data_IF_549475439455
#
_entry.id   IF_549475439455
#
_cell.length_a   1.000
_cell.length_b   1.000
_cell.length_c   1.000
_cell.angle_alpha   90.00
_cell.angle_beta   90.00
_cell.angle_gamma   90.00
#
_symmetry.space_group_name_H-M   'P 1'
#
loop_
_entity.id
_entity.type
_entity.pdbx_description
1 polymer ?
#
# COMPACT_ATOMS: atom_id res chain seq x y z
N UNK A 1 9.78 72.67 -38.82
CA UNK A 1 8.61 72.14 -39.29
C UNK A 1 9.50 70.63 -40.21
N UNK A 2 9.32 69.89 -39.24
CA UNK A 2 10.26 68.53 -39.25
C UNK A 2 9.51 67.11 -39.55
N UNK A 3 9.11 66.49 -40.21
CA UNK A 3 8.49 65.17 -40.32
C UNK A 3 8.96 64.24 -39.88
N UNK A 4 8.96 63.59 -38.82
CA UNK A 4 9.98 61.83 -39.13
C UNK A 4 9.05 60.94 -39.98
N UNK A 5 9.93 59.71 -40.29
CA UNK A 5 9.87 59.11 -41.26
C UNK A 5 9.13 58.04 -40.49
N UNK A 6 8.36 56.91 -40.86
CA UNK A 6 7.54 55.76 -40.36
C UNK A 6 8.65 54.73 -41.09
N UNK A 7 8.70 53.64 -40.01
CA UNK A 7 9.54 52.70 -40.33
C UNK A 7 9.34 51.05 -39.85
N UNK A 8 8.54 50.85 -41.03
CA UNK A 8 7.74 49.60 -40.86
C UNK A 8 8.88 48.58 -40.60
N UNK A 9 8.37 47.84 -39.45
CA UNK A 9 9.28 46.26 -39.08
C UNK A 9 8.36 45.41 -39.68
N UNK A 10 8.93 44.57 -40.41
CA UNK A 10 8.33 43.03 -41.41
C UNK A 10 9.08 41.58 -39.89
N UNK A 11 7.80 41.68 -39.72
CA UNK A 11 7.70 40.10 -38.89
C UNK A 11 7.76 39.45 -39.92
N UNK A 12 8.99 38.32 -39.71
CA UNK A 12 9.49 37.07 -40.43
C UNK A 12 8.51 35.79 -39.41
N UNK A 13 8.12 35.04 -39.85
CA UNK A 13 7.31 34.29 -39.53
C UNK A 13 8.49 33.12 -39.90
N UNK A 14 9.04 32.29 -38.65
CA UNK A 14 9.70 30.89 -39.11
C UNK A 14 9.14 30.08 -38.91
N UNK A 15 9.39 29.41 -39.73
CA UNK A 15 8.50 28.03 -39.72
C UNK A 15 9.40 27.04 -38.74
N UNK A 16 8.70 26.36 -37.57
CA UNK A 16 9.08 25.37 -36.71
C UNK A 16 8.57 24.18 -37.95
N UNK A 17 9.82 23.51 -37.81
CA UNK A 17 10.36 22.23 -38.60
C UNK A 17 9.67 21.10 -37.67
N UNK A 18 8.40 20.57 -37.88
CA UNK A 18 7.98 19.33 -37.07
C UNK A 18 8.67 18.32 -37.44
N UNK A 19 9.73 17.83 -36.40
CA UNK A 19 10.34 16.53 -36.67
C UNK A 19 9.61 15.27 -35.88
N UNK A 20 9.56 14.68 -37.01
CA UNK A 20 8.50 13.62 -36.52
C UNK A 20 9.86 12.24 -35.74
N UNK A 21 9.83 12.45 -34.42
CA UNK A 21 10.05 11.45 -33.60
C UNK A 21 9.65 10.15 -34.00
N UNK A 22 10.54 9.16 -34.85
CA UNK A 22 9.85 7.80 -34.84
C UNK A 22 9.92 7.40 -33.48
N UNK A 23 8.75 6.87 -32.50
CA UNK A 23 9.33 5.62 -31.26
C UNK A 23 9.09 4.69 -32.26
N UNK A 24 10.46 3.87 -31.75
CA UNK A 24 10.31 2.40 -31.99
C UNK A 24 10.20 1.65 -31.43
N UNK A 25 8.87 1.04 -31.30
CA UNK A 25 8.37 -0.22 -30.39
C UNK A 25 9.64 -1.26 -29.71
N UNK A 26 10.16 -1.14 -29.34
CA UNK A 26 11.09 -1.86 -28.30
C UNK A 26 11.59 -1.06 -26.68
N UNK A 27 10.03 -1.65 -25.92
CA UNK A 27 9.94 -1.18 -24.38
C UNK A 27 8.44 -1.98 -24.22
N UNK A 28 8.23 -3.38 -24.87
CA UNK A 28 6.92 -4.31 -23.82
C UNK A 28 7.78 -5.17 -23.23
N UNK A 29 9.01 -5.71 -22.84
CA UNK A 29 9.77 -6.77 -22.24
C UNK A 29 10.14 -6.45 -21.13
N UNK A 30 10.17 -5.35 -20.20
CA UNK A 30 11.36 -5.05 -19.14
C UNK A 30 9.86 -4.66 -17.79
N UNK A 31 8.99 -4.43 -17.81
CA UNK A 31 7.86 -4.02 -16.77
C UNK A 31 7.84 -5.21 -16.01
N UNK A 32 8.20 -6.57 -16.07
CA UNK A 32 7.53 -7.53 -15.41
C UNK A 32 8.47 -7.94 -14.29
N UNK A 33 9.44 -7.86 -14.19
CA UNK A 33 10.73 -8.54 -13.03
C UNK A 33 10.75 -7.23 -12.34
N UNK A 34 10.63 -5.79 -12.37
CA UNK A 34 10.52 -4.82 -11.44
C UNK A 34 9.69 -4.38 -10.32
N UNK A 35 8.55 -4.91 -11.13
CA UNK A 35 6.77 -4.61 -10.23
C UNK A 35 6.87 -5.61 -8.83
N UNK A 36 7.78 -6.71 -8.76
CA UNK A 36 7.49 -7.63 -7.55
C UNK A 36 8.58 -7.27 -6.56
N UNK A 37 9.74 -5.72 -6.79
CA UNK A 37 10.67 -5.85 -5.68
C UNK A 37 10.29 -4.23 -5.63
N UNK A 38 9.29 -3.93 -5.43
CA UNK A 38 9.03 -2.48 -5.15
C UNK A 38 7.69 -2.32 -4.40
N UNK A 39 7.21 -1.58 -3.09
CA UNK A 39 5.82 -1.42 -2.74
C UNK A 39 5.71 -0.44 -3.37
N UNK A 40 4.09 -0.90 -3.73
CA UNK A 40 3.72 0.42 -4.77
C UNK A 40 2.00 0.35 -4.60
N UNK A 41 2.41 1.70 -3.67
CA UNK A 41 1.01 1.92 -2.80
C UNK A 41 -0.36 1.83 -3.60
N UNK A 42 -1.54 1.80 -4.08
CA UNK A 42 -2.42 1.63 -4.26
C UNK A 42 -3.92 1.72 -4.03
N UNK A 43 -4.88 1.89 -4.66
CA UNK A 43 -6.11 1.68 -4.11
C UNK A 43 -6.30 0.39 -4.13
N UNK A 44 -7.06 -0.32 -3.19
CA UNK A 44 -7.55 -1.46 -3.37
C UNK A 44 -8.77 -1.51 -3.40
N UNK A 45 -9.24 -2.25 -4.59
CA UNK A 45 -11.03 -2.79 -4.89
C UNK A 45 -10.61 -4.14 -4.63
N UNK A 46 -12.50 -4.29 -4.33
CA UNK A 46 -12.49 -6.09 -4.38
C UNK A 46 -12.80 -6.56 -5.64
N UNK A 47 -11.88 -7.82 -5.27
CA UNK A 47 -11.81 -8.55 -6.24
C UNK A 47 -12.97 -9.55 -5.71
N UNK A 48 -13.34 -10.54 -6.78
CA UNK A 48 -14.15 -11.87 -6.44
C UNK A 48 -14.88 -11.80 -5.08
N UNK A 49 -15.22 -10.54 -4.44
CA UNK A 49 -15.69 -9.94 -3.28
C UNK A 49 -15.11 -9.93 -2.44
N UNK A 50 -13.41 -10.11 -2.66
CA UNK A 50 -12.12 -9.83 -1.38
C UNK A 50 -11.99 -9.09 -1.52
N UNK A 51 -10.92 -8.04 -0.81
CA UNK A 51 -10.53 -6.90 -0.68
C UNK A 51 -9.14 -7.40 -0.50
N UNK A 52 -7.89 -7.11 -0.85
CA UNK A 52 -6.50 -7.35 -0.40
C UNK A 52 -5.85 -6.83 -0.13
N UNK A 53 -5.62 -6.34 1.03
CA UNK A 53 -4.91 -5.53 1.65
C UNK A 53 -3.41 -5.73 1.97
N UNK A 54 -2.60 -6.04 0.93
CA UNK A 54 -1.09 -6.71 0.81
C UNK A 54 -0.11 -5.50 1.16
N UNK A 55 1.05 -6.69 1.55
CA UNK A 55 2.39 -5.19 1.91
C UNK A 55 2.70 -3.97 0.29
N UNK A 56 2.48 -4.92 -0.89
CA UNK A 56 2.65 -4.60 -2.04
C UNK A 56 2.00 -3.28 -1.98
N UNK A 57 0.38 -3.40 -1.71
CA UNK A 57 -0.12 -2.10 -1.95
C UNK A 57 -0.86 -1.17 -1.58
N UNK A 58 0.07 -1.41 0.09
CA UNK A 58 -0.17 -0.51 1.32
C UNK A 58 1.07 0.22 1.08
N UNK A 59 1.00 1.48 2.24
CA UNK A 59 1.74 2.40 2.75
C UNK A 59 2.40 2.56 4.09
N UNK A 60 3.47 2.14 4.33
CA UNK A 60 4.09 2.01 5.51
C UNK A 60 4.39 3.41 5.52
N UNK A 61 4.16 3.73 7.13
CA UNK A 61 4.58 4.98 8.08
C UNK A 61 5.06 4.59 9.52
N UNK A 62 6.36 5.50 9.89
CA UNK A 62 6.99 5.26 10.61
C UNK A 62 8.50 4.97 10.49
N UNK A 63 9.07 4.69 11.34
CA UNK A 63 10.98 4.80 11.46
C UNK A 63 11.70 3.64 11.20
N UNK A 64 11.09 2.30 11.13
CA UNK A 64 11.82 1.00 10.97
C UNK A 64 11.20 0.56 10.56
N UNK A 65 9.68 0.39 9.83
CA UNK A 65 9.02 -0.24 9.09
C UNK A 65 9.53 -0.79 7.61
N UNK A 66 9.72 -1.54 6.92
CA UNK A 66 10.52 -1.82 5.55
C UNK A 66 9.58 -2.51 4.78
N UNK A 67 9.42 -2.83 3.45
CA UNK A 67 9.25 -3.74 2.65
C UNK A 67 9.92 -4.48 2.22
N UNK A 68 9.53 -5.52 2.51
CA UNK A 68 10.85 -6.94 1.75
C UNK A 68 10.12 -7.44 0.69
N UNK A 69 10.97 -7.63 -0.63
CA UNK A 69 10.44 -8.09 -1.48
C UNK A 69 10.20 -9.63 -1.88
N UNK A 70 11.28 -10.21 -1.11
CA UNK A 70 11.79 -11.15 -0.88
C UNK A 70 10.80 -12.21 -0.24
N UNK A 71 9.91 -11.50 0.85
CA UNK A 71 9.14 -12.11 1.50
C UNK A 71 7.41 -11.46 0.94
N UNK A 72 7.42 -10.52 0.07
CA UNK A 72 6.14 -9.44 0.22
C UNK A 72 5.35 -9.55 1.13
N UNK A 73 6.25 -8.62 2.23
CA UNK A 73 6.03 -8.78 3.31
C UNK A 73 6.36 -7.16 4.03
N UNK A 74 5.66 -6.49 5.09
CA UNK A 74 6.80 -5.75 6.15
C UNK A 74 7.13 -6.28 7.35
N UNK A 75 8.24 -6.03 7.52
CA UNK A 75 9.31 -6.41 7.82
C UNK A 75 9.68 -5.24 9.24
N UNK A 76 10.89 -5.14 10.22
CA UNK A 76 10.87 -4.57 11.12
C UNK A 76 9.87 -3.89 11.73
N UNK A 77 9.05 -4.02 11.81
CA UNK A 77 7.29 -3.31 12.51
C UNK A 77 7.14 -3.12 13.68
N UNK A 78 7.89 -2.56 13.88
CA UNK A 78 7.91 -1.59 15.87
C UNK A 78 6.61 -1.17 16.49
N UNK A 79 6.66 -1.12 17.71
CA UNK A 79 5.09 0.00 18.06
C UNK A 79 4.82 1.23 17.62
N UNK A 80 6.32 1.64 16.84
CA UNK A 80 6.13 3.44 15.93
C UNK A 80 5.52 3.62 14.88
N UNK A 81 5.02 1.93 13.98
CA UNK A 81 5.07 1.91 13.06
C UNK A 81 3.49 1.68 12.69
N UNK A 82 2.96 1.93 11.13
CA UNK A 82 1.82 1.46 11.11
C UNK A 82 1.78 0.82 9.55
N UNK A 83 0.90 0.59 9.09
CA UNK A 83 0.45 0.30 7.29
C UNK A 83 -0.92 1.15 7.20
N UNK A 84 -0.55 1.73 5.80
CA UNK A 84 -2.58 2.73 5.57
C UNK A 84 -2.52 1.53 3.92
N UNK A 85 -3.89 1.53 4.06
CA UNK A 85 -4.53 1.02 2.59
C UNK A 85 -5.95 2.23 2.71
N UNK A 86 -5.61 2.21 1.53
CA UNK A 86 -6.81 3.45 0.67
C UNK A 86 -7.48 2.04 0.02
N UNK A 87 -8.91 2.19 0.56
CA UNK A 87 -10.15 1.22 0.05
C UNK A 87 -11.20 1.64 -0.35
N UNK A 88 -11.65 1.07 -1.47
CA UNK A 88 -13.08 0.93 -2.24
C UNK A 88 -13.54 0.50 -1.88
N UNK A 89 -14.62 0.51 -0.79
CA UNK A 89 -15.37 -0.74 -0.43
C UNK A 89 -16.54 -0.95 -0.74
N UNK A 90 -17.11 -2.13 -1.45
CA UNK A 90 -18.11 -2.10 -2.47
C UNK A 90 -19.70 -1.46 -1.87
N UNK A 91 -19.57 -2.66 -0.53
CA UNK A 91 -20.61 -2.88 0.20
C UNK A 91 -20.35 -2.52 1.67
N UNK A 92 -21.50 -1.55 2.07
CA UNK A 92 -21.30 -1.49 3.72
C UNK A 92 -21.72 -3.06 4.86
N UNK A 93 -21.31 -3.27 5.75
CA UNK A 93 -21.68 -4.42 6.88
C UNK A 93 -20.27 -5.09 7.54
N UNK A 94 -20.56 -6.09 7.96
CA UNK A 94 -19.30 -6.88 8.21
C UNK A 94 -18.85 -7.68 7.63
N UNK A 95 -17.31 -7.41 7.40
CA UNK A 95 -16.31 -8.43 7.02
C UNK A 95 -15.54 -9.56 7.90
N UNK A 96 -15.41 -10.54 7.56
CA UNK A 96 -14.57 -11.59 8.07
C UNK A 96 -13.23 -11.00 7.91
N UNK A 97 -12.23 -11.16 8.73
CA UNK A 97 -11.17 -10.55 8.87
C UNK A 97 -9.84 -11.65 8.82
N UNK A 98 -9.13 -11.98 7.48
CA UNK A 98 -7.63 -12.83 7.99
C UNK A 98 -6.67 -12.12 7.88
N UNK A 99 -5.85 -12.72 8.65
CA UNK A 99 -4.59 -12.28 8.60
C UNK A 99 -3.60 -12.85 8.39
N UNK A 100 -2.28 -12.82 7.32
CA UNK A 100 -1.11 -13.73 6.70
C UNK A 100 0.16 -12.66 7.41
N UNK A 101 0.46 -13.74 8.22
CA UNK A 101 1.97 -13.21 8.93
C UNK A 101 3.09 -14.38 9.46
N UNK A 102 4.54 -13.66 9.89
CA UNK A 102 4.95 -14.76 10.35
C UNK A 102 5.60 -13.54 11.49
N UNK A 103 6.37 -14.74 12.83
CA UNK A 103 6.88 -13.71 13.60
C UNK A 103 7.33 -14.82 14.48
N UNK A 104 8.50 -14.76 15.39
CA UNK A 104 9.26 -15.75 16.30
C UNK A 104 8.37 -16.23 17.33
N UNK A 105 8.94 -17.37 17.73
CA UNK A 105 7.99 -17.42 19.45
C UNK A 105 8.07 -17.01 20.44
N UNK A 106 9.57 -15.91 20.14
CA UNK A 106 9.55 -15.00 21.22
C UNK A 106 8.99 -13.38 21.56
N UNK A 107 8.75 -13.27 19.85
CA UNK A 107 8.20 -11.67 19.67
C UNK A 107 6.39 -11.68 19.70
N UNK A 108 6.12 -12.86 19.30
CA UNK A 108 4.77 -13.47 19.70
C UNK A 108 4.10 -12.87 20.98
N UNK A 109 2.87 -12.60 20.91
CA UNK A 109 1.58 -12.37 21.33
C UNK A 109 1.28 -11.28 21.99
N UNK A 110 2.13 -10.46 20.83
CA UNK A 110 2.04 -8.56 21.25
C UNK A 110 0.34 -8.41 20.77
N UNK A 111 0.13 -7.00 20.83
CA UNK A 111 -1.31 -7.38 20.43
C UNK A 111 -1.32 -5.96 19.33
N UNK A 112 -2.02 -6.02 18.13
CA UNK A 112 -2.42 -5.32 16.86
C UNK A 112 -4.07 -5.05 16.92
N UNK A 113 -4.10 -3.38 16.26
CA UNK A 113 -5.50 -3.02 16.09
C UNK A 113 -5.16 -2.81 14.48
N UNK A 114 -6.89 -3.23 13.74
CA UNK A 114 -6.95 -2.89 12.38
C UNK A 114 -7.96 -1.61 12.79
N UNK A 115 -7.96 -0.41 12.15
CA UNK A 115 -8.91 0.91 12.36
C UNK A 115 -9.15 0.48 11.29
N UNK A 116 -10.58 1.21 10.78
CA UNK A 116 -11.57 1.01 9.88
C UNK A 116 -12.54 2.50 10.37
N UNK A 117 -13.11 3.32 9.61
CA UNK A 117 -13.60 4.75 9.49
C UNK A 117 -14.85 4.55 11.02
N UNK A 118 -15.22 3.42 11.17
CA UNK A 118 -16.47 3.31 12.01
C UNK A 118 -16.15 2.31 13.26
N UNK A 119 -15.14 1.58 12.88
CA UNK A 119 -15.14 0.18 13.85
C UNK A 119 -13.74 -0.18 13.49
N UNK A 120 -12.98 -0.78 14.84
CA UNK A 120 -11.73 -1.38 14.84
C UNK A 120 -11.78 -2.34 15.36
N UNK A 121 -10.87 -3.54 15.00
CA UNK A 121 -10.84 -4.57 15.21
C UNK A 121 -9.02 -4.51 16.17
N UNK A 122 -9.38 -5.58 17.54
CA UNK A 122 -7.73 -5.66 18.04
C UNK A 122 -7.77 -7.35 18.30
N UNK A 123 -6.10 -7.54 18.42
CA UNK A 123 -6.78 -8.76 18.52
C UNK A 123 -5.18 -9.46 18.61
N UNK A 124 -4.41 -10.58 19.13
CA UNK A 124 -3.18 -10.63 19.13
C UNK A 124 -2.22 -11.81 18.57
N UNK A 125 -1.27 -11.20 18.18
CA UNK A 125 -0.76 -11.86 17.15
C UNK A 125 -0.02 -13.79 17.55
N UNK A 126 -0.63 -14.44 16.82
CA UNK A 126 -0.30 -15.97 17.42
C UNK A 126 1.17 -16.13 17.01
N UNK A 127 1.84 -17.39 17.38
CA UNK A 127 3.27 -17.76 17.01
C UNK A 127 2.73 -18.43 15.93
N UNK A 128 4.31 -18.31 15.18
CA UNK A 128 3.91 -18.77 13.79
C UNK A 128 5.43 -19.56 13.41
N UNK A 129 5.98 -19.57 14.46
CA UNK A 129 7.28 -20.26 14.91
C UNK A 129 8.50 -19.76 14.26
N UNK A 130 8.69 -19.38 13.23
CA UNK A 130 10.22 -18.48 13.08
C UNK A 130 9.28 -17.24 12.03
N UNK A 131 10.11 -16.17 11.97
CA UNK A 131 10.26 -15.42 11.01
C UNK A 131 10.33 -15.47 9.36
N UNK A 132 10.37 -16.90 9.56
CA UNK A 132 10.51 -17.25 7.70
C UNK A 132 9.23 -18.05 7.55
N UNK A 133 8.57 -18.92 8.48
CA UNK A 133 7.02 -19.32 8.91
C UNK A 133 5.70 -18.26 8.99
N UNK A 134 5.58 -18.35 7.66
CA UNK A 134 4.08 -17.74 7.33
C UNK A 134 2.55 -18.38 7.66
N UNK A 135 1.89 -18.14 8.42
CA UNK A 135 0.66 -18.51 9.29
C UNK A 135 -0.56 -17.34 8.87
N UNK A 136 -1.53 -18.04 7.99
CA UNK A 136 -2.81 -17.29 8.01
C UNK A 136 -4.13 -17.95 9.16
N UNK A 137 -4.55 -17.05 9.19
CA UNK A 137 -5.73 -16.91 10.36
C UNK A 137 -6.52 -16.52 10.31
N UNK A 138 -8.26 -16.71 10.81
CA UNK A 138 -9.23 -15.68 10.46
C UNK A 138 -9.01 -15.25 12.06
N UNK A 139 -8.96 -13.52 12.11
CA UNK A 139 -8.80 -13.17 13.87
C UNK A 139 -9.91 -12.30 13.77
N UNK A 140 -11.41 -12.55 13.35
CA UNK A 140 -12.18 -11.76 13.92
C UNK A 140 -13.29 -10.80 12.39
N UNK A 141 -13.47 -10.36 12.89
CA UNK A 141 -14.77 -9.36 12.48
C UNK A 141 -14.30 -7.92 12.26
N UNK A 142 -15.08 -7.31 10.80
CA UNK A 142 -14.93 -5.84 11.18
C UNK A 142 -16.14 -5.55 10.17
N UNK A 143 -16.65 -3.77 10.85
CA UNK A 143 -17.88 -3.36 10.36
C UNK A 143 -17.38 -2.26 9.09
N UNK A 144 -17.67 -2.45 7.85
CA UNK A 144 -16.54 -1.48 7.01
C UNK A 144 -18.41 -0.55 6.38
N UNK A 145 -17.91 0.76 6.18
CA UNK A 145 -18.87 1.48 5.69
C UNK A 145 -18.58 1.58 3.86
N UNK A 146 -19.72 1.60 2.57
CA UNK A 146 -19.79 1.75 1.40
C UNK A 146 -18.51 3.14 0.95
N UNK A 147 -17.64 2.78 0.14
CA UNK A 147 -17.14 3.79 -0.63
C UNK A 147 -15.83 3.85 -0.16
N UNK A 148 -15.06 5.18 -0.21
CA UNK A 148 -13.78 5.52 0.00
C UNK A 148 -13.59 5.43 1.56
N UNK A 149 -12.39 4.89 1.78
CA UNK A 149 -12.01 4.64 3.66
C UNK A 149 -10.72 4.17 3.34
N UNK A 150 -9.90 4.68 4.54
CA UNK A 150 -8.17 4.31 5.37
C UNK A 150 -8.34 2.99 6.27
N UNK A 151 -8.00 1.98 5.97
CA UNK A 151 -7.95 1.01 6.75
C UNK A 151 -6.43 0.96 7.17
N UNK A 152 -6.42 1.52 8.76
CA UNK A 152 -4.83 1.11 9.10
C UNK A 152 -4.40 -0.25 9.98
N UNK A 153 -3.49 -0.34 9.93
CA UNK A 153 -2.97 -1.42 10.85
C UNK A 153 -1.52 -0.92 11.96
N UNK A 154 -1.41 -1.32 12.90
CA UNK A 154 -0.74 -0.90 14.14
C UNK A 154 -0.67 -1.94 14.95
N UNK A 155 0.56 -1.46 16.03
CA UNK A 155 0.34 -1.92 16.91
C UNK A 155 -0.72 -1.56 18.20
N UNK A 156 -1.36 -2.18 19.05
CA UNK A 156 -2.32 -1.28 20.20
C UNK A 156 -1.39 -1.40 21.17
N UNK A 157 -0.29 -1.98 21.63
CA UNK A 157 0.63 -1.57 22.85
C UNK A 157 1.68 -1.20 22.16
N UNK A 158 2.22 -0.51 23.34
CA UNK A 158 3.81 0.05 23.33
C UNK A 158 4.61 -1.49 24.07
N UNK A 159 5.62 -1.90 22.62
CA UNK A 159 6.94 -3.01 23.38
C UNK A 159 8.19 -1.75 22.80
N UNK A 160 9.16 -1.71 23.87
CA UNK A 160 10.31 -1.65 23.50
C UNK A 160 11.51 -2.56 22.49
N UNK A 161 11.20 -3.28 22.30
CA UNK A 161 12.22 -4.10 21.79
C UNK A 161 11.34 -5.00 21.05
N UNK A 162 11.99 -5.98 19.56
CA UNK A 162 12.06 -6.42 19.03
C UNK A 162 10.45 -5.87 17.95
N UNK A 163 9.62 -7.01 16.91
CA UNK A 163 9.09 -6.37 16.30
C UNK A 163 7.59 -6.77 16.45
N UNK A 164 5.93 -6.25 16.10
CA UNK A 164 5.05 -7.25 16.09
C UNK A 164 4.57 -8.19 15.54
N UNK A 165 5.66 -8.29 14.05
CA UNK A 165 5.03 -9.30 13.39
C UNK A 165 6.09 -8.80 12.07
N UNK A 166 6.16 -9.57 11.16
CA UNK A 166 6.25 -9.65 10.02
C UNK A 166 4.77 -9.82 8.97
N UNK A 167 4.51 -8.63 8.17
CA UNK A 167 2.86 -8.49 7.63
C UNK A 167 3.43 -8.79 6.31
N UNK A 168 2.51 -9.77 5.62
CA UNK A 168 2.31 -9.88 4.23
C UNK A 168 0.91 -9.38 3.97
N UNK A 169 -0.29 -9.80 4.52
CA UNK A 169 -1.42 -9.52 3.82
C UNK A 169 -2.74 -9.61 4.66
N UNK A 170 -3.74 -8.81 4.61
CA UNK A 170 -5.05 -8.90 5.53
C UNK A 170 -6.22 -8.86 4.14
N UNK A 171 -6.97 -10.08 4.68
CA UNK A 171 -7.94 -10.35 3.83
C UNK A 171 -9.36 -10.09 4.09
N UNK A 172 -10.20 -8.93 3.97
CA UNK A 172 -11.39 -8.75 4.43
C UNK A 172 -12.45 -9.04 3.09
N UNK A 173 -13.44 -10.32 3.50
CA UNK A 173 -14.50 -11.46 3.26
C UNK A 173 -15.66 -10.86 3.86
N UNK A 174 -16.96 -10.52 2.93
CA UNK A 174 -18.07 -10.89 3.59
C UNK A 174 -18.31 -11.86 3.95
N UNK A 175 -19.19 -12.38 4.69
CA UNK A 175 -19.22 -14.05 5.20
C UNK A 175 -20.62 -14.51 4.40
#
# INVERSE_FOLDING_TARGET
MIIPALMALTLSCAEVKKEKIKVTEESAHINSSVADTVNNPSLVTAQSGVLRLTAENGKPFGPEIKYMPEWKAFGWFTAKDSVVWEVEVPEAGQYNVQLEWSVSDEDAGKEFILIATTDDLTGRVDKSGSWETFKTKDVGTIDLIKGMQKIIFRSETKFDKGAILDLREIQLRKP
#
